data_IF_535518037363
#
_entry.id   IF_535518037363
#
_cell.length_a   1.000
_cell.length_b   1.000
_cell.length_c   1.000
_cell.angle_alpha   90.00
_cell.angle_beta   90.00
_cell.angle_gamma   90.00
#
_symmetry.space_group_name_H-M   'P 1'
#
loop_
_entity.id
_entity.type
_entity.pdbx_description
1 polymer ?
#
# COMPACT_ATOMS: atom_id res chain seq x y z
N UNK A 1 -4.13 -4.52 -29.18
CA UNK A 1 -4.48 -3.02 -28.90
C UNK A 1 -3.97 -2.85 -28.07
N UNK A 2 -3.23 -2.02 -27.94
CA UNK A 2 -3.16 -1.49 -26.33
C UNK A 2 -4.61 -0.48 -25.89
N UNK A 3 -4.89 -0.80 -24.82
CA UNK A 3 -6.33 -0.25 -24.33
C UNK A 3 -6.12 0.50 -23.18
N UNK A 4 -4.74 0.78 -22.60
CA UNK A 4 -4.70 1.40 -21.11
C UNK A 4 -3.10 1.09 -20.59
N UNK A 5 -2.52 2.26 -19.74
CA UNK A 5 -1.23 2.00 -18.98
C UNK A 5 -2.15 1.52 -17.63
N UNK A 6 -1.23 0.81 -16.75
CA UNK A 6 -2.01 0.05 -15.28
C UNK A 6 -0.42 -0.31 -15.02
N UNK A 7 -0.72 -0.10 -13.17
CA UNK A 7 0.63 -0.68 -12.43
C UNK A 7 -0.02 -2.02 -12.17
N UNK A 8 0.84 -2.80 -12.75
CA UNK A 8 0.92 -3.98 -12.51
C UNK A 8 1.25 -4.69 -10.99
N UNK A 9 1.07 -5.33 -9.98
CA UNK A 9 1.75 -6.25 -8.80
C UNK A 9 1.23 -7.15 -8.26
N UNK A 10 2.07 -7.67 -7.51
CA UNK A 10 1.66 -9.08 -6.77
C UNK A 10 1.61 -8.73 -5.55
N UNK A 11 0.50 -9.75 -4.86
CA UNK A 11 -0.14 -9.87 -3.66
C UNK A 11 0.98 -10.66 -2.61
N UNK A 12 1.55 -9.82 -1.69
CA UNK A 12 3.02 -10.50 -0.97
C UNK A 12 2.17 -12.13 -0.41
N UNK A 13 3.20 -12.42 -0.01
CA UNK A 13 2.99 -13.90 0.35
C UNK A 13 2.79 -14.19 1.65
N UNK A 14 3.25 -13.14 2.31
CA UNK A 14 3.04 -12.76 3.84
C UNK A 14 2.44 -11.93 3.86
N UNK A 15 1.58 -12.00 5.48
CA UNK A 15 0.56 -10.21 5.12
C UNK A 15 -0.16 -10.56 6.94
N UNK A 16 0.82 -10.08 7.22
CA UNK A 16 0.30 -9.38 9.20
C UNK A 16 -0.66 -8.85 8.96
N UNK A 17 -1.85 -9.36 9.92
CA UNK A 17 -2.96 -9.07 10.16
C UNK A 17 -2.62 -9.34 12.24
N UNK A 18 -4.14 -8.22 11.99
CA UNK A 18 -4.09 -7.95 13.26
C UNK A 18 -3.35 -6.97 14.54
N UNK A 19 -3.28 -6.67 15.76
CA UNK A 19 -2.82 -5.61 16.35
C UNK A 19 -1.49 -5.69 16.48
N UNK A 20 -0.77 -4.77 15.58
CA UNK A 20 0.82 -5.71 15.83
C UNK A 20 1.53 -6.46 14.43
N UNK A 21 0.45 -6.70 13.42
CA UNK A 21 0.89 -7.28 12.66
C UNK A 21 1.35 -9.29 12.62
N UNK A 22 1.12 -9.45 13.95
CA UNK A 22 1.49 -10.95 14.59
C UNK A 22 0.69 -12.10 13.92
N UNK A 23 -0.53 -11.92 13.34
CA UNK A 23 -1.65 -13.03 12.82
C UNK A 23 -0.94 -13.10 11.37
N UNK A 24 0.34 -13.70 10.93
CA UNK A 24 0.75 -14.29 9.73
C UNK A 24 0.05 -15.16 8.63
N UNK A 25 -0.67 -14.21 7.95
CA UNK A 25 -1.29 -15.28 6.89
C UNK A 25 -0.84 -15.39 5.15
N UNK A 26 -0.83 -16.34 4.85
CA UNK A 26 -0.27 -16.44 3.10
C UNK A 26 -1.81 -16.05 2.27
N UNK A 27 -0.94 -14.91 1.62
CA UNK A 27 -2.25 -14.00 0.90
C UNK A 27 -3.16 -13.61 1.33
N UNK A 28 -4.19 -13.07 0.78
CA UNK A 28 -5.84 -12.52 1.24
C UNK A 28 -6.78 -13.32 0.80
N UNK A 29 -8.07 -12.65 1.43
CA UNK A 29 -9.20 -13.52 1.80
C UNK A 29 -9.61 -13.62 0.14
N UNK A 30 -9.18 -12.83 -0.43
CA UNK A 30 -9.66 -12.85 -1.99
C UNK A 30 -8.46 -13.04 -3.27
N UNK A 31 -7.27 -12.72 -3.05
CA UNK A 31 -6.11 -13.11 -3.83
C UNK A 31 -5.07 -14.43 -3.47
N UNK A 32 -4.64 -15.15 -3.90
CA UNK A 32 -3.71 -16.20 -3.42
C UNK A 32 -2.62 -15.11 -3.47
N UNK A 33 -1.67 -15.84 -2.64
CA UNK A 33 0.14 -15.59 -2.35
C UNK A 33 0.43 -15.29 -3.61
N UNK A 34 0.98 -14.67 -4.36
CA UNK A 34 1.88 -14.01 -5.37
C UNK A 34 1.16 -13.82 -6.47
N UNK A 35 -0.21 -13.76 -6.04
CA UNK A 35 -1.61 -13.29 -7.63
C UNK A 35 -0.84 -11.90 -8.05
N UNK A 36 -1.14 -12.24 -9.57
CA UNK A 36 -0.94 -11.00 -10.34
C UNK A 36 -2.13 -9.99 -10.29
N UNK A 37 -2.16 -8.28 -9.58
CA UNK A 37 -2.83 -7.84 -10.03
C UNK A 37 -3.05 -6.51 -10.44
N UNK A 38 -3.89 -6.02 -10.84
CA UNK A 38 -3.71 -4.22 -11.79
C UNK A 38 -3.85 -3.41 -10.67
N UNK A 39 -2.92 -2.13 -10.25
CA UNK A 39 -3.33 -1.16 -9.12
C UNK A 39 -4.09 0.06 -9.89
N UNK A 40 -4.89 1.01 -9.50
CA UNK A 40 -5.39 1.91 -10.04
C UNK A 40 -5.17 3.09 -9.40
N UNK A 41 -4.83 4.41 -10.09
CA UNK A 41 -4.80 5.25 -9.50
C UNK A 41 -5.41 5.65 -8.15
N UNK A 42 -4.74 6.66 -6.93
CA UNK A 42 -5.16 6.51 -6.00
C UNK A 42 -6.08 7.50 -6.11
N UNK A 43 -7.14 7.32 -5.17
CA UNK A 43 -8.66 7.94 -5.06
C UNK A 43 -8.94 9.20 -3.57
N UNK A 44 -8.40 8.97 -2.44
CA UNK A 44 -8.81 9.16 -1.62
C UNK A 44 -7.84 10.30 -1.22
N UNK A 45 -6.71 10.85 -1.98
CA UNK A 45 -5.85 11.90 -1.12
C UNK A 45 -4.32 11.52 -0.13
N UNK A 46 -4.62 9.57 0.27
CA UNK A 46 -3.91 9.33 0.94
C UNK A 46 -2.64 8.58 0.72
N UNK A 47 -2.63 9.33 -0.20
CA UNK A 47 -0.87 8.91 -0.92
C UNK A 47 -1.12 7.39 -1.67
N UNK A 48 -2.14 6.74 -1.93
CA UNK A 48 -2.24 5.21 -2.25
C UNK A 48 -1.98 4.68 -1.17
N UNK A 49 -2.71 4.56 0.28
CA UNK A 49 -2.54 3.22 0.89
C UNK A 49 -3.82 2.23 0.98
N UNK A 50 -4.66 3.11 0.43
CA UNK A 50 -5.69 2.29 0.07
C UNK A 50 -6.11 2.09 -1.20
N UNK A 51 -5.83 1.42 -2.56
CA UNK A 51 -5.90 0.96 -3.30
C UNK A 51 -6.64 -0.06 -4.44
N UNK A 52 -7.24 0.83 -5.14
CA UNK A 52 -8.33 -0.08 -6.09
C UNK A 52 -7.38 -1.17 -6.75
N UNK A 53 -7.77 -2.33 -6.83
CA UNK A 53 -6.95 -3.65 -7.38
C UNK A 53 -7.82 -4.36 -7.89
N UNK A 54 -7.43 -4.69 -9.29
CA UNK A 54 -8.41 -5.78 -10.33
C UNK A 54 -7.50 -7.05 -10.68
N UNK A 55 -8.10 -7.70 -10.23
CA UNK A 55 -7.09 -9.27 -10.22
C UNK A 55 -8.34 -10.25 -10.25
N UNK A 56 -7.69 -11.52 -10.17
CA UNK A 56 -8.44 -12.88 -10.52
C UNK A 56 -8.84 -13.21 -8.79
N UNK A 57 -9.77 -13.50 -8.77
CA UNK A 57 -10.57 -14.25 -7.53
C UNK A 57 -9.60 -15.31 -7.11
N UNK A 58 -9.10 -15.75 -5.60
CA UNK A 58 -8.86 -17.05 -5.27
C UNK A 58 -9.52 -17.80 -5.49
N UNK A 59 -8.90 -19.24 -5.88
CA UNK A 59 -9.90 -20.52 -5.99
C UNK A 59 -11.53 -20.21 -6.96
N UNK A 60 -11.17 -19.53 -7.96
CA UNK A 60 -12.08 -19.08 -8.95
C UNK A 60 -11.59 -18.84 -10.16
N UNK A 61 -11.40 -19.52 -11.23
CA UNK A 61 -11.31 -18.75 -12.68
C UNK A 61 -11.91 -17.92 -13.28
N UNK A 62 -13.17 -17.48 -12.63
CA UNK A 62 -13.79 -16.63 -12.81
C UNK A 62 -13.85 -14.87 -13.30
N UNK A 63 -14.26 -14.16 -13.49
CA UNK A 63 -14.26 -12.94 -14.10
C UNK A 63 -13.46 -12.38 -12.96
N UNK A 64 -12.36 -11.07 -13.38
CA UNK A 64 -11.81 -10.11 -12.79
C UNK A 64 -12.71 -9.48 -12.06
N UNK A 65 -12.27 -9.47 -10.45
CA UNK A 65 -13.12 -8.38 -9.43
C UNK A 65 -11.65 -7.12 -9.36
N UNK A 66 -12.76 -6.13 -8.27
CA UNK A 66 -12.55 -4.94 -8.34
C UNK A 66 -12.78 -4.65 -6.66
N UNK A 67 -11.52 -4.67 -5.96
CA UNK A 67 -11.38 -4.24 -4.68
C UNK A 67 -10.53 -3.36 -4.45
N UNK A 68 -11.16 -2.71 -2.86
CA UNK A 68 -9.89 -2.04 -1.97
C UNK A 68 -9.07 -2.74 -1.22
N UNK A 69 -7.79 -2.57 -1.11
CA UNK A 69 -7.06 -2.84 -0.36
C UNK A 69 -6.42 -2.46 -0.09
N UNK A 70 -5.25 -2.37 1.38
CA UNK A 70 -4.14 -1.76 1.77
C UNK A 70 -2.74 -2.24 0.64
N UNK A 71 -2.26 -1.36 0.08
CA UNK A 71 -1.13 -1.03 -0.60
C UNK A 71 0.30 -1.62 0.15
N UNK A 72 0.43 -1.99 1.23
CA UNK A 72 1.54 -2.89 2.30
C UNK A 72 1.19 -4.09 1.75
N UNK A 73 -0.14 -4.79 1.19
CA UNK A 73 0.06 -5.50 0.94
C UNK A 73 0.39 -6.46 -0.67
N UNK A 74 1.13 -5.44 -1.11
CA UNK A 74 1.20 -5.91 -2.46
C UNK A 74 2.40 -5.42 -2.40
N UNK A 75 3.37 -6.08 -3.60
CA UNK A 75 4.38 -5.93 -3.98
C UNK A 75 4.85 -5.64 -5.17
N UNK A 76 6.58 -5.89 -5.41
CA UNK A 76 6.69 -5.86 -6.94
C UNK A 76 6.31 -5.20 -8.06
N UNK A 77 5.62 -3.83 -7.63
CA UNK A 77 5.10 -2.56 -8.45
C UNK A 77 6.03 -2.24 -9.69
N UNK A 78 4.91 -2.42 -10.99
CA UNK A 78 5.58 -2.27 -12.34
C UNK A 78 4.59 -2.01 -13.05
N UNK A 79 4.80 -1.13 -13.96
CA UNK A 79 4.08 -0.41 -15.00
C UNK A 79 3.91 -1.01 -16.32
N UNK A 80 2.75 -1.50 -16.82
CA UNK A 80 2.47 -2.53 -18.11
C UNK A 80 1.46 -1.86 -18.66
N UNK A 81 1.33 -2.09 -19.44
CA UNK A 81 0.30 -2.40 -21.25
C UNK A 81 -0.90 -3.35 -20.90
N UNK A 82 -1.80 -2.54 -20.55
CA UNK A 82 -3.17 -3.58 -20.72
C UNK A 82 -3.66 -3.34 -22.18
N UNK A 83 -3.89 -4.95 -22.64
CA UNK A 83 -4.35 -5.43 -23.49
C UNK A 83 -5.19 -6.36 -23.68
N UNK A 84 -6.18 -6.79 -22.44
CA UNK A 84 -6.98 -8.07 -22.42
C UNK A 84 -8.46 -7.00 -22.41
N UNK A 85 -9.41 -6.82 -23.37
CA UNK A 85 -11.01 -5.96 -22.94
C UNK A 85 -11.38 -6.28 -21.84
N UNK A 86 -11.20 -7.81 -21.45
CA UNK A 86 -12.10 -8.35 -20.07
C UNK A 86 -11.31 -7.79 -18.65
N UNK A 87 -10.26 -7.19 -18.72
CA UNK A 87 -9.42 -6.69 -17.53
C UNK A 87 -9.82 -5.06 -18.00
N UNK A 88 -9.72 -4.74 -18.86
CA UNK A 88 -9.73 -2.98 -19.07
C UNK A 88 -11.52 -2.71 -18.63
N UNK A 89 -12.84 -3.58 -18.92
CA UNK A 89 -13.96 -3.44 -18.74
C UNK A 89 -14.28 -3.79 -17.39
N UNK A 90 -13.36 -4.59 -16.41
CA UNK A 90 -13.38 -4.81 -14.91
C UNK A 90 -12.20 -3.34 -14.26
N UNK A 91 -11.51 -2.69 -14.85
CA UNK A 91 -10.63 -1.44 -14.09
C UNK A 91 -11.57 -0.17 -14.56
N UNK A 92 -12.31 -0.13 -15.56
CA UNK A 92 -13.48 0.65 -15.72
C UNK A 92 -14.97 0.66 -14.94
N UNK A 93 -14.88 -0.38 -14.35
CA UNK A 93 -16.29 -1.05 -13.94
C UNK A 93 -16.78 -0.01 -12.47
N UNK A 94 -17.49 0.69 -12.74
CA UNK A 94 -18.12 1.39 -11.62
C UNK A 94 -18.33 0.25 -10.01
N UNK A 95 -17.60 0.66 -8.65
CA UNK A 95 -17.55 0.24 -7.83
C UNK A 95 -18.60 0.51 -7.03
N UNK A 96 -19.79 -0.74 -6.94
CA UNK A 96 -21.12 -0.52 -6.06
C UNK A 96 -20.57 -0.15 -4.66
N UNK A 97 -20.70 1.07 -3.88
CA UNK A 97 -21.04 0.65 -2.38
C UNK A 97 -21.67 1.38 -1.94
N UNK A 98 -23.12 0.39 -0.82
CA UNK A 98 -24.09 0.44 -0.23
C UNK A 98 -24.95 1.63 -1.30
N UNK A 99 -25.88 1.39 -2.22
CA UNK A 99 -27.07 2.19 -2.60
C UNK A 99 -26.24 3.02 -3.79
N UNK A 100 -25.44 3.92 -3.23
CA UNK A 100 -24.64 4.83 -4.29
C UNK A 100 -24.77 4.45 -5.54
N UNK A 101 -24.66 5.76 -6.63
CA UNK A 101 -24.16 5.71 -7.98
C UNK A 101 -22.67 5.37 -7.57
N UNK A 102 -22.39 4.05 -8.26
CA UNK A 102 -21.00 3.52 -8.28
C UNK A 102 -20.08 4.55 -9.01
N UNK A 103 -18.81 4.73 -8.10
CA UNK A 103 -18.07 5.39 -8.99
C UNK A 103 -17.01 4.66 -9.37
N UNK A 104 -16.58 4.96 -10.96
CA UNK A 104 -15.65 3.94 -11.48
C UNK A 104 -14.03 4.95 -11.23
N UNK A 105 -13.22 4.36 -10.76
CA UNK A 105 -11.55 4.44 -11.03
C UNK A 105 -11.35 5.14 -12.32
N UNK A 106 -10.47 6.22 -12.17
CA UNK A 106 -9.49 6.78 -13.13
C UNK A 106 -8.41 5.92 -13.68
N UNK A 107 -8.36 6.14 -14.82
CA UNK A 107 -7.24 5.21 -15.18
C UNK A 107 -6.07 5.93 -15.24
N UNK A 108 -4.46 5.28 -15.31
CA UNK A 108 -3.60 5.73 -15.26
C UNK A 108 -3.19 6.68 -16.71
N UNK A 109 -2.82 8.21 -16.60
CA UNK A 109 -3.35 9.08 -17.58
C UNK A 109 -1.86 8.79 -18.76
N UNK A 110 -0.72 8.41 -18.50
CA UNK A 110 0.41 7.68 -19.35
C UNK A 110 1.15 7.07 -18.67
N UNK A 111 2.41 6.15 -19.19
CA UNK A 111 3.26 5.14 -18.76
C UNK A 111 3.97 5.34 -18.00
N UNK A 112 4.54 6.97 -17.90
CA UNK A 112 5.78 7.52 -16.96
C UNK A 112 5.41 7.40 -15.62
N UNK A 113 4.08 8.40 -15.52
CA UNK A 113 3.27 8.63 -14.08
C UNK A 113 2.86 7.28 -13.43
N UNK A 114 2.17 6.32 -14.17
CA UNK A 114 2.31 4.97 -13.59
C UNK A 114 3.90 4.81 -13.03
N UNK A 115 4.58 4.72 -14.30
CA UNK A 115 6.08 4.23 -13.25
C UNK A 115 7.21 4.54 -12.22
N UNK A 116 6.85 6.28 -12.23
CA UNK A 116 7.36 6.84 -11.11
C UNK A 116 6.35 6.71 -10.02
N UNK A 117 5.09 6.44 -9.80
CA UNK A 117 4.12 5.74 -9.01
C UNK A 117 4.86 4.12 -8.44
N UNK A 118 4.85 3.40 -9.70
CA UNK A 118 4.68 2.06 -9.10
C UNK A 118 6.59 2.62 -8.19
N UNK A 119 7.54 2.92 -9.14
CA UNK A 119 8.99 3.02 -8.62
C UNK A 119 9.18 3.81 -6.58
N UNK A 120 7.75 4.61 -6.56
CA UNK A 120 7.86 5.20 -5.05
C UNK A 120 7.03 4.24 -4.48
N UNK A 121 6.18 3.30 -4.76
CA UNK A 121 5.68 2.37 -3.94
C UNK A 121 6.57 1.06 -4.05
N UNK A 122 7.43 0.91 -4.62
CA UNK A 122 8.30 -0.22 -4.46
C UNK A 122 9.48 -0.01 -3.55
N UNK A 123 9.48 1.33 -3.06
CA UNK A 123 9.83 1.56 -1.42
C UNK A 123 9.15 1.51 -0.58
N UNK A 124 9.65 0.66 0.49
CA UNK A 124 9.20 0.02 1.84
C UNK A 124 8.53 1.42 2.64
N UNK A 125 7.35 1.66 3.12
CA UNK A 125 7.02 2.98 3.94
C UNK A 125 5.97 1.89 4.69
N UNK A 126 6.01 2.24 6.32
CA UNK A 126 4.82 2.31 7.09
C UNK A 126 4.65 3.27 7.81
N UNK A 127 3.27 3.04 8.57
CA UNK A 127 2.82 4.30 8.91
C UNK A 127 3.52 4.54 10.56
N UNK A 128 3.39 6.04 11.19
CA UNK A 128 4.58 6.75 11.87
C UNK A 128 3.83 7.55 12.75
N UNK A 129 3.92 7.47 14.05
CA UNK A 129 2.89 8.50 14.41
C UNK A 129 4.01 9.45 15.32
N UNK A 130 3.54 10.75 15.42
CA UNK A 130 4.33 11.67 16.05
C UNK A 130 3.75 12.00 17.72
N UNK A 131 4.13 11.74 18.62
CA UNK A 131 3.60 12.41 19.86
C UNK A 131 3.44 13.84 19.98
N UNK A 132 4.15 14.99 19.51
CA UNK A 132 3.53 16.31 19.38
C UNK A 132 4.39 17.52 18.70
N UNK A 133 4.23 18.34 18.14
CA UNK A 133 2.41 18.44 17.79
C UNK A 133 2.94 18.31 16.24
N UNK A 134 2.48 17.08 15.83
CA UNK A 134 1.56 17.11 14.49
C UNK A 134 1.79 15.13 13.96
N UNK A 135 0.66 14.41 14.52
CA UNK A 135 0.00 13.50 13.46
C UNK A 135 0.44 12.55 13.41
N UNK A 136 0.17 11.91 11.92
CA UNK A 136 0.44 10.77 11.92
C UNK A 136 1.29 10.69 10.18
N UNK A 137 2.25 9.69 9.61
CA UNK A 137 2.79 10.16 8.26
C UNK A 137 3.25 8.69 8.01
N UNK A 138 4.22 8.69 7.07
CA UNK A 138 4.80 6.98 7.07
C UNK A 138 6.32 7.43 6.07
N UNK A 139 6.97 6.78 6.96
CA UNK A 139 8.50 6.70 7.05
C UNK A 139 8.89 5.37 6.19
N UNK A 140 9.97 5.56 5.85
CA UNK A 140 10.58 4.24 5.68
C UNK A 140 10.47 3.06 6.51
N UNK A 141 10.51 1.49 5.41
CA UNK A 141 10.52 0.47 6.74
C UNK A 141 11.51 -0.19 5.84
N UNK A 142 12.47 -0.82 6.60
CA UNK A 142 12.77 -0.44 8.77
C UNK A 142 12.47 1.02 8.67
N UNK A 143 12.10 1.66 9.88
CA UNK A 143 12.03 3.10 10.03
C UNK A 143 13.03 3.65 10.52
N UNK A 144 13.78 4.89 10.41
CA UNK A 144 15.05 5.44 10.71
C UNK A 144 15.08 5.56 12.08
N UNK A 145 15.89 5.64 12.83
CA UNK A 145 15.88 5.84 14.64
C UNK A 145 16.00 7.36 14.38
N UNK A 146 16.30 8.25 13.57
CA UNK A 146 16.12 9.32 13.90
C UNK A 146 15.39 10.19 12.60
N UNK A 147 14.34 10.68 12.76
CA UNK A 147 13.69 12.04 11.39
C UNK A 147 13.43 13.39 12.21
N UNK A 148 14.15 14.55 10.82
CA UNK A 148 14.00 15.59 11.07
C UNK A 148 12.45 16.00 10.03
N UNK A 149 11.63 16.30 11.00
CA UNK A 149 10.76 17.12 10.30
C UNK A 149 9.91 18.63 10.90
N UNK A 150 9.70 19.45 9.78
CA UNK A 150 9.27 20.60 10.10
C UNK A 150 10.25 21.43 11.15
N UNK A 151 11.50 20.69 11.09
CA UNK A 151 12.77 21.40 11.70
C UNK A 151 12.78 20.59 13.22
N UNK A 152 11.91 20.11 13.21
CA UNK A 152 11.75 18.98 14.63
C UNK A 152 12.52 17.08 14.41
N UNK A 153 13.61 17.32 15.57
CA UNK A 153 14.04 15.96 15.33
C UNK A 153 13.08 15.35 16.24
N UNK A 154 12.68 14.21 15.42
CA UNK A 154 11.87 12.87 16.18
C UNK A 154 12.58 11.91 16.42
N UNK A 155 12.98 10.72 17.04
CA UNK A 155 13.68 9.75 16.99
C UNK A 155 12.18 8.65 17.78
N UNK A 156 12.55 7.12 16.91
CA UNK A 156 12.21 6.38 17.11
C UNK A 156 11.99 5.45 18.46
N UNK A 157 10.65 5.68 19.52
CA UNK A 157 10.21 5.31 20.61
C UNK A 157 10.20 3.74 20.38
N UNK A 158 9.19 3.26 19.57
CA UNK A 158 8.85 1.65 19.35
C UNK A 158 8.21 1.35 17.81
N UNK A 159 8.79 0.45 17.37
CA UNK A 159 7.74 -0.06 15.81
C UNK A 159 7.27 -1.25 16.19
N UNK A 160 6.55 -1.98 15.44
CA UNK A 160 5.92 -3.54 15.33
C UNK A 160 6.18 -3.50 13.39
N UNK A 161 5.30 -4.38 13.21
CA UNK A 161 5.48 -4.78 11.64
C UNK A 161 4.23 -3.56 10.71
N UNK A 162 3.83 -3.03 11.45
CA UNK A 162 2.76 -2.26 10.82
C UNK A 162 2.61 -0.52 11.13
N UNK A 163 3.71 -0.26 11.84
CA UNK A 163 3.58 1.34 12.69
C UNK A 163 4.86 1.33 13.64
N UNK A 164 5.32 2.70 13.14
CA UNK A 164 5.94 3.05 14.09
C UNK A 164 5.97 4.49 14.80
N UNK A 165 5.94 4.57 16.48
CA UNK A 165 6.27 5.55 17.02
C UNK A 165 7.18 6.48 17.06
N UNK A 166 7.06 7.45 17.47
CA UNK A 166 8.42 8.88 17.00
C UNK A 166 8.32 9.88 18.50
N UNK A 167 9.16 9.70 19.11
CA UNK A 167 8.75 11.31 19.98
C UNK A 167 10.35 12.27 20.02
N UNK A 168 9.75 13.31 20.25
CA UNK A 168 10.52 14.48 19.73
C UNK A 168 11.48 14.45 21.31
N UNK A 169 11.33 13.68 22.16
CA UNK A 169 12.14 13.50 23.48
C UNK A 169 13.12 12.31 23.00
N UNK A 170 14.04 12.90 23.32
CA UNK A 170 15.29 11.17 23.29
C UNK A 170 14.61 10.14 24.32
N UNK A 171 14.98 8.36 23.47
CA UNK A 171 14.23 7.28 23.47
C UNK A 171 15.14 7.51 25.16
N UNK A 172 14.49 6.81 26.60
CA UNK A 172 15.70 6.49 27.60
C UNK A 172 17.10 5.83 27.11
N UNK A 173 18.06 6.76 27.36
CA UNK A 173 19.24 5.52 27.04
C UNK A 173 19.45 4.08 28.02
N UNK A 174 19.48 3.02 27.38
CA UNK A 174 19.47 1.67 28.39
C UNK A 174 20.71 2.24 29.26
N UNK A 175 20.21 2.27 30.60
CA UNK A 175 21.78 2.16 31.77
C UNK A 175 22.54 1.25 31.61
N UNK A 176 23.12 0.83 30.65
CA UNK A 176 24.17 0.00 30.45
C UNK A 176 25.00 -0.09 29.25
N UNK A 177 26.29 0.00 29.44
CA UNK A 177 27.44 0.08 30.36
C UNK A 177 27.74 0.95 31.23
N UNK A 178 28.04 1.08 32.39
CA UNK A 178 29.02 2.04 33.18
C UNK A 178 29.78 0.34 34.14
N UNK A 179 31.15 0.53 33.52
CA UNK A 179 32.50 -0.40 33.73
C UNK A 179 32.20 -1.69 34.93
#
# INVERSE_FOLDING_TARGET
MLLAFGIAANVKHEIGRGEGGLDIRRGTKHFAAGAKVWVLPPRWGDGGEQVGVVGRHRGSPGPYILLVMPRRHLENFRTQGVYSPALFAAMTRPMKRGGSPGTSFALWEDKEAAAQVAAMWNQPTMEAHFDEPRGWGYVPDPPPMELERDRVVFYLAHFNANRAWYSSRLPPREAGDAA
#
